data_IF_335926348064
#
_entry.id   IF_335926348064
#
_cell.length_a   1.000
_cell.length_b   1.000
_cell.length_c   1.000
_cell.angle_alpha   90.00
_cell.angle_beta   90.00
_cell.angle_gamma   90.00
#
_symmetry.space_group_name_H-M   'P 1'
#
loop_
_entity.id
_entity.type
_entity.pdbx_description
1 polymer ?
#
# COMPACT_ATOMS: atom_id res chain seq x y z
N UNK A 1 -5.96 -20.51 14.11
CA UNK A 1 -6.71 -19.35 13.26
C UNK A 1 -5.61 -19.22 11.92
N UNK A 2 -6.27 -18.68 10.68
CA UNK A 2 -5.46 -18.66 9.79
C UNK A 2 -4.63 -17.79 9.91
N UNK A 3 -3.40 -17.72 9.62
CA UNK A 3 -2.21 -16.55 9.36
C UNK A 3 -2.83 -15.61 9.14
N UNK A 4 -2.72 -14.24 9.26
CA UNK A 4 -2.69 -12.63 9.07
C UNK A 4 -1.68 -12.22 8.19
N UNK A 5 -1.96 -11.22 6.40
CA UNK A 5 -1.78 -10.68 6.02
C UNK A 5 -1.76 -9.71 5.78
N UNK A 6 -0.90 -8.46 5.55
CA UNK A 6 -0.96 -7.20 5.18
C UNK A 6 -1.21 -7.03 4.10
N UNK A 7 -2.01 -6.82 2.91
CA UNK A 7 -1.78 -6.32 1.60
C UNK A 7 -1.82 -5.27 0.99
N UNK A 8 -0.46 -3.91 0.16
CA UNK A 8 -0.67 -3.29 0.08
C UNK A 8 -2.09 -3.13 -0.99
N UNK A 9 -3.09 -2.43 -0.76
CA UNK A 9 -4.37 -2.79 -1.68
C UNK A 9 -4.57 -1.22 -2.53
N UNK A 10 -4.73 -1.24 -3.77
CA UNK A 10 -4.98 0.21 -4.04
C UNK A 10 -6.40 0.26 -4.94
N UNK A 11 -7.32 -0.88 -4.57
CA UNK A 11 -8.61 -1.03 -5.55
C UNK A 11 -8.40 -1.19 -6.75
N UNK A 12 -7.37 -1.61 -7.30
CA UNK A 12 -7.48 -2.03 -8.93
C UNK A 12 -7.30 -3.43 -8.72
N UNK A 13 -7.68 -3.81 -10.14
CA UNK A 13 -7.71 -5.12 -10.61
C UNK A 13 -6.89 -6.19 -10.39
N UNK A 14 -5.73 -5.86 -10.19
CA UNK A 14 -4.29 -6.90 -9.67
C UNK A 14 -4.45 -7.05 -8.04
N UNK A 15 -4.41 -6.14 -7.65
CA UNK A 15 -4.86 -6.08 -6.24
C UNK A 15 -5.95 -6.79 -5.14
N UNK A 16 -7.00 -6.60 -6.31
CA UNK A 16 -8.55 -7.52 -5.64
C UNK A 16 -8.28 -8.73 -5.78
N UNK A 17 -7.75 -9.12 -6.96
CA UNK A 17 -7.46 -10.64 -7.35
C UNK A 17 -6.53 -10.72 -6.50
N UNK A 18 -4.83 -10.36 -6.27
CA UNK A 18 -4.35 -11.00 -5.06
C UNK A 18 -4.75 -11.17 -3.89
N UNK A 19 -5.87 -10.37 -3.44
CA UNK A 19 -6.54 -10.58 -2.37
C UNK A 19 -7.67 -12.19 -2.32
N UNK A 20 -8.01 -11.91 -2.82
CA UNK A 20 -9.22 -13.27 -3.68
C UNK A 20 -8.12 -14.65 -3.46
N UNK A 21 -7.30 -14.35 -4.51
CA UNK A 21 -6.22 -15.44 -4.24
C UNK A 21 -5.55 -15.88 -3.10
N UNK A 22 -4.82 -14.93 -2.30
CA UNK A 22 -4.27 -14.85 -0.86
C UNK A 22 -4.90 -15.72 0.03
N UNK A 23 -6.50 -15.34 -0.25
CA UNK A 23 -7.51 -16.03 0.85
C UNK A 23 -8.04 -17.08 0.19
N UNK A 24 -8.38 -17.49 -0.72
CA UNK A 24 -8.75 -18.50 -1.52
C UNK A 24 -7.46 -19.72 -1.16
N UNK A 25 -6.64 -19.29 -1.70
CA UNK A 25 -5.40 -20.69 -2.62
C UNK A 25 -4.21 -20.67 -1.57
N UNK A 26 -3.62 -19.42 -0.32
CA UNK A 26 -3.42 -19.32 0.31
C UNK A 26 -3.62 -19.77 1.92
N UNK A 27 -4.84 -19.61 2.22
CA UNK A 27 -5.18 -19.76 3.28
C UNK A 27 -4.77 -18.59 4.53
N UNK A 28 -4.81 -17.50 3.97
CA UNK A 28 -5.10 -16.09 4.34
C UNK A 28 -5.65 -15.40 5.01
N UNK A 29 -6.06 -14.50 5.88
CA UNK A 29 -7.09 -14.04 6.78
C UNK A 29 -5.97 -12.36 6.38
N UNK A 30 -6.66 -12.17 4.75
CA UNK A 30 -6.22 -10.78 4.22
C UNK A 30 -7.02 -9.53 5.13
N UNK A 31 -6.14 -8.69 4.98
CA UNK A 31 -6.23 -7.44 6.07
C UNK A 31 -5.66 -6.06 4.46
N UNK A 32 -6.51 -5.45 3.56
CA UNK A 32 -6.18 -4.76 2.65
C UNK A 32 -5.74 -2.97 3.26
N UNK A 33 -4.90 -2.42 3.06
CA UNK A 33 -4.57 -1.41 3.41
C UNK A 33 -4.08 -0.37 2.29
N UNK A 34 -4.66 0.92 1.97
CA UNK A 34 -4.86 1.26 0.96
C UNK A 34 -4.24 3.26 1.69
N UNK A 35 -3.49 3.33 1.05
CA UNK A 35 -2.67 4.83 1.69
C UNK A 35 -2.52 5.44 0.89
N UNK A 36 -3.47 6.81 1.21
CA UNK A 36 -3.81 8.52 0.66
C UNK A 36 -2.09 9.24 0.64
N UNK A 37 -2.10 9.21 0.03
CA UNK A 37 -0.73 10.36 -0.68
C UNK A 37 -1.20 11.66 -1.55
N UNK A 38 -2.04 11.77 -1.50
CA UNK A 38 -2.80 12.89 -2.08
C UNK A 38 -3.47 12.44 -3.48
N UNK A 39 -3.66 11.33 -3.93
CA UNK A 39 -4.22 10.80 -5.21
C UNK A 39 -5.63 9.91 -4.96
N UNK A 40 -6.25 9.50 -3.72
CA UNK A 40 -7.24 8.96 -3.44
C UNK A 40 -8.42 8.91 -4.23
N UNK A 41 -8.66 8.44 -4.73
CA UNK A 41 -10.33 8.46 -5.77
C UNK A 41 -11.66 8.07 -4.68
N UNK A 42 -12.19 7.31 -5.43
CA UNK A 42 -13.34 6.62 -4.74
C UNK A 42 -13.34 5.38 -4.06
N UNK A 43 -13.17 5.98 -2.71
CA UNK A 43 -13.07 5.19 -1.05
C UNK A 43 -13.63 4.34 -0.89
N UNK A 44 -15.31 4.89 -1.16
CA UNK A 44 -15.94 3.53 -1.15
C UNK A 44 -15.96 2.51 -1.46
N UNK A 45 -15.81 2.67 -2.98
CA UNK A 45 -15.68 1.68 -3.81
C UNK A 45 -14.53 0.63 -3.90
N UNK A 46 -13.54 1.28 -3.38
CA UNK A 46 -12.16 0.60 -2.84
C UNK A 46 -12.88 -0.44 -2.02
N UNK A 47 -13.46 -0.06 -0.79
CA UNK A 47 -13.55 -0.59 0.73
C UNK A 47 -14.10 -1.85 0.08
N UNK A 48 -15.86 -1.38 -0.71
CA UNK A 48 -16.53 -2.61 -1.78
C UNK A 48 -15.79 -3.58 -2.39
N UNK A 49 -14.93 -3.03 -2.79
CA UNK A 49 -14.47 -4.40 -3.57
C UNK A 49 -13.45 -5.08 -3.22
N UNK A 50 -12.64 -4.61 -1.91
CA UNK A 50 -12.03 -5.12 -1.20
C UNK A 50 -12.71 -6.30 -0.23
N UNK A 51 -13.61 -6.24 0.31
CA UNK A 51 -15.02 -6.72 1.18
C UNK A 51 -15.11 -7.99 0.16
N UNK A 52 -15.55 -7.27 -1.41
CA UNK A 52 -15.90 -8.39 -2.21
C UNK A 52 -15.16 -9.02 -2.85
N UNK A 53 -13.58 -9.00 -2.85
CA UNK A 53 -12.53 -9.92 -2.80
C UNK A 53 -12.24 -10.67 -1.69
N UNK A 54 -12.88 -10.08 -0.87
CA UNK A 54 -12.60 -11.44 0.94
C UNK A 54 -11.61 -11.15 1.80
N UNK A 55 -11.40 -9.65 1.90
CA UNK A 55 -10.54 -9.19 2.86
C UNK A 55 -11.42 -9.28 4.10
N UNK A 56 -10.73 -9.48 4.99
CA UNK A 56 -10.99 -9.15 6.29
C UNK A 56 -11.37 -8.04 7.06
N UNK A 57 -10.64 -7.22 6.14
CA UNK A 57 -10.28 -5.38 6.84
C UNK A 57 -9.88 -5.06 5.65
N UNK A 58 -10.44 -4.01 5.49
CA UNK A 58 -10.19 -2.48 3.97
C UNK A 58 -9.83 -1.57 4.91
N UNK A 59 -8.62 -0.93 5.28
CA UNK A 59 -8.53 0.56 5.65
C UNK A 59 -7.67 1.31 4.74
N UNK A 60 -7.90 2.73 5.27
CA UNK A 60 -7.32 3.72 4.32
C UNK A 60 -6.73 4.61 5.46
N UNK A 61 -5.35 4.80 4.88
CA UNK A 61 -4.57 5.43 6.22
C UNK A 61 -4.35 6.99 5.43
N UNK A 62 -4.77 8.12 5.92
CA UNK A 62 -4.04 9.18 5.36
C UNK A 62 -3.04 9.29 5.69
N UNK A 63 -2.10 9.53 4.84
CA UNK A 63 -0.32 10.08 5.15
C UNK A 63 -0.36 11.02 4.24
N UNK A 64 -0.78 11.84 3.87
CA UNK A 64 -0.22 13.27 3.29
C UNK A 64 0.83 13.79 3.86
N UNK A 65 0.29 14.36 5.37
CA UNK A 65 1.13 14.87 6.19
C UNK A 65 2.47 14.31 6.67
N UNK A 66 2.60 13.06 6.40
CA UNK A 66 3.87 12.31 6.71
C UNK A 66 4.75 12.47 5.23
N UNK A 67 3.67 12.39 4.08
CA UNK A 67 4.70 12.33 3.12
C UNK A 67 5.58 13.08 2.40
N UNK A 68 4.58 14.38 2.82
CA UNK A 68 5.22 16.19 2.58
C UNK A 68 6.18 16.27 3.41
N UNK A 69 5.80 15.97 4.85
CA UNK A 69 7.12 15.95 5.95
C UNK A 69 8.23 15.76 5.99
N UNK A 70 8.45 14.52 5.62
CA UNK A 70 9.37 13.55 5.91
C UNK A 70 10.30 12.45 4.40
N UNK A 71 9.62 13.09 2.88
CA UNK A 71 9.43 12.69 1.89
C UNK A 71 9.83 13.73 0.80
N UNK A 72 8.58 14.74 0.79
CA UNK A 72 8.33 15.68 -0.55
C UNK A 72 9.95 16.68 0.11
N UNK A 73 9.18 17.15 1.27
CA UNK A 73 10.04 18.36 2.05
C UNK A 73 11.34 18.59 1.84
N UNK A 74 12.08 17.29 2.66
CA UNK A 74 13.56 16.57 2.43
C UNK A 74 14.12 16.45 0.46
N UNK A 75 13.18 16.05 -0.11
CA UNK A 75 13.71 15.93 -0.86
C UNK A 75 14.08 17.52 -2.27
N UNK A 76 13.00 18.06 -2.17
CA UNK A 76 12.57 19.26 -2.50
C UNK A 76 14.08 20.89 -1.80
N UNK A 77 14.18 20.10 -0.51
CA UNK A 77 15.62 20.77 0.20
C UNK A 77 16.64 20.74 -0.40
N UNK A 78 16.68 19.16 -0.85
CA UNK A 78 18.17 18.45 -1.14
C UNK A 78 18.26 18.98 -3.13
N UNK A 79 16.82 19.57 -3.62
CA UNK A 79 17.29 20.22 -5.06
C UNK A 79 17.46 18.70 -5.80
N UNK A 80 16.51 18.00 -5.25
CA UNK A 80 16.57 16.05 -5.79
C UNK A 80 16.50 16.19 -7.43
N UNK A 81 17.02 14.99 -8.12
CA UNK A 81 16.94 15.24 -9.58
C UNK A 81 17.56 14.04 -10.29
N UNK A 82 16.47 13.04 -9.97
CA UNK A 82 17.55 11.81 -10.80
C UNK A 82 17.08 12.32 -12.20
N UNK A 83 19.11 11.53 -12.82
CA UNK A 83 19.23 12.29 -14.32
C UNK A 83 19.31 13.65 -14.87
N UNK A 84 19.21 14.12 -13.50
CA UNK A 84 18.97 16.01 -13.67
C UNK A 84 17.50 16.29 -14.25
N UNK A 85 16.24 15.39 -14.40
CA UNK A 85 15.29 15.28 -14.95
C UNK A 85 14.08 15.20 -14.20
N UNK A 86 14.28 14.04 -13.36
CA UNK A 86 13.18 13.22 -12.29
C UNK A 86 13.12 13.74 -11.34
N UNK A 87 12.15 14.20 -10.70
CA UNK A 87 11.76 14.34 -9.05
C UNK A 87 11.89 13.26 -8.28
N UNK A 88 11.98 12.48 -8.74
CA UNK A 88 11.50 10.99 -7.67
C UNK A 88 10.27 10.81 -7.41
N UNK A 89 9.26 11.85 -7.99
CA UNK A 89 7.96 11.50 -7.61
C UNK A 89 7.22 10.65 -7.13
N UNK A 90 7.69 9.36 -7.82
CA UNK A 90 6.85 7.81 -7.32
C UNK A 90 8.11 7.03 -6.56
N UNK A 91 9.08 7.31 -6.59
CA UNK A 91 9.63 6.91 -5.39
C UNK A 91 9.98 6.89 -4.40
N UNK A 92 9.72 8.36 -4.06
CA UNK A 92 9.54 9.16 -2.61
C UNK A 92 8.59 8.22 -1.75
N UNK A 93 7.41 7.82 -2.02
CA UNK A 93 6.26 7.31 -1.23
C UNK A 93 6.31 5.96 -1.18
N UNK A 94 6.78 4.94 -1.84
CA UNK A 94 7.40 3.48 -1.99
C UNK A 94 7.90 3.28 -0.19
N UNK A 95 9.34 4.37 0.44
CA UNK A 95 9.43 3.60 1.64
C UNK A 95 8.10 4.06 2.80
N UNK A 96 7.48 5.01 2.62
CA UNK A 96 6.28 5.31 3.54
C UNK A 96 5.15 4.36 3.81
N UNK A 97 5.02 3.80 2.47
CA UNK A 97 4.56 2.64 1.97
C UNK A 97 4.51 1.73 2.77
N UNK A 98 5.92 1.18 2.82
CA UNK A 98 6.62 0.31 3.21
C UNK A 98 6.44 0.07 4.71
N UNK A 99 6.92 1.18 5.33
CA UNK A 99 6.97 1.39 6.78
C UNK A 99 5.43 1.25 7.53
N UNK A 100 4.43 1.81 6.80
CA UNK A 100 3.01 1.63 7.07
C UNK A 100 2.58 0.01 7.02
N UNK A 101 2.58 -0.21 6.30
CA UNK A 101 2.55 -1.91 5.93
C UNK A 101 2.67 -2.75 6.89
N UNK A 102 4.31 -2.34 7.68
CA UNK A 102 5.05 -3.51 8.29
C UNK A 102 4.01 -2.83 9.52
N UNK A 103 4.19 -1.58 10.53
CA UNK A 103 3.37 -0.78 11.43
C UNK A 103 2.12 -1.79 11.80
N UNK A 104 1.23 -1.88 10.40
CA UNK A 104 -0.19 -2.71 10.58
C UNK A 104 0.11 -3.87 10.75
N UNK A 105 0.77 -4.49 10.21
CA UNK A 105 1.15 -6.13 10.62
C UNK A 105 1.07 -6.14 12.24
N UNK A 106 2.39 -5.51 12.42
CA UNK A 106 2.86 -5.53 14.00
C UNK A 106 1.57 -5.31 14.68
N UNK A 107 1.07 -4.17 14.25
CA UNK A 107 -0.21 -4.05 14.90
C UNK A 107 -1.51 -4.95 15.29
N UNK A 108 -1.44 -5.32 14.33
CA UNK A 108 -2.49 -7.12 14.21
C UNK A 108 -1.59 -8.25 14.87
N UNK A 109 -0.82 -8.68 14.70
CA UNK A 109 0.38 -9.53 14.86
C UNK A 109 -0.02 -10.42 13.02
N UNK A 110 0.33 -9.86 12.14
CA UNK A 110 0.42 -10.23 10.99
C UNK A 110 1.69 -11.10 11.05
N UNK A 111 2.24 -12.08 9.88
CA UNK A 111 3.35 -12.94 9.36
C UNK A 111 3.93 -12.53 8.60
N UNK A 112 2.88 -12.12 7.71
CA UNK A 112 3.73 -11.05 6.44
C UNK A 112 2.99 -10.12 5.79
N UNK A 113 3.60 -9.30 5.00
CA UNK A 113 3.05 -8.25 4.08
C UNK A 113 3.15 -8.78 2.55
N UNK A 114 2.29 -7.87 1.70
CA UNK A 114 2.27 -8.20 0.28
C UNK A 114 2.04 -7.53 -0.49
N UNK A 115 2.51 -7.08 -1.85
CA UNK A 115 2.04 -5.60 -2.77
C UNK A 115 2.11 -6.31 -4.38
N UNK A 116 1.28 -5.72 -4.93
CA UNK A 116 0.73 -5.60 -6.67
C UNK A 116 2.01 -5.39 -6.99
N UNK A 117 3.08 -5.02 -7.14
CA UNK A 117 4.27 -4.88 -7.96
C UNK A 117 4.92 -5.48 -9.28
N UNK A 118 4.89 -5.07 -10.05
CA UNK A 118 5.55 -6.32 -11.02
C UNK A 118 7.03 -6.64 -10.83
N UNK A 119 7.42 -7.81 -11.68
CA UNK A 119 8.95 -8.36 -11.32
C UNK A 119 9.69 -7.63 -12.17
N UNK A 120 9.50 -6.72 -13.04
CA UNK A 120 10.53 -6.04 -13.80
C UNK A 120 10.98 -4.57 -13.17
N UNK A 121 9.80 -3.64 -12.52
CA UNK A 121 9.47 -2.29 -11.89
C UNK A 121 10.62 -1.95 -11.17
N UNK A 122 10.47 -0.66 -10.58
CA UNK A 122 11.46 0.09 -9.83
C UNK A 122 10.50 0.10 -8.27
N UNK A 123 9.34 -0.16 -8.20
CA UNK A 123 8.05 0.32 -7.36
C UNK A 123 9.04 -0.46 -5.96
#
# INVERSE_FOLDING_TARGET
MPEKIVLAYSGGLDTSVAAHWLRAQRGYEVHCLTIDLGNLGDTDGIRERGAQAGAAEVDIVDAKDDFLRYFVFPALQAGVMYEGRYPLATALGRPLIAKLLVDKARQIGATAVAHGCTGKGND
#
